data_IF_706739716390
#
_entry.id   IF_706739716390
#
_cell.length_a   1.000
_cell.length_b   1.000
_cell.length_c   1.000
_cell.angle_alpha   90.00
_cell.angle_beta   90.00
_cell.angle_gamma   90.00
#
_symmetry.space_group_name_H-M   'P 1'
#
loop_
_entity.id
_entity.type
_entity.pdbx_description
1 polymer ?
#
# COMPACT_ATOMS: atom_id res chain seq x y z
N UNK A 1 -2.33 22.17 -48.62
CA UNK A 1 -2.57 21.51 -47.82
C UNK A 1 -1.46 20.57 -47.29
N UNK A 2 -1.40 20.97 -45.45
CA UNK A 2 -0.65 20.00 -44.59
C UNK A 2 -1.02 18.79 -44.77
N UNK A 3 -0.01 17.73 -45.16
CA UNK A 3 -0.04 16.41 -44.83
C UNK A 3 0.94 16.38 -43.40
N UNK A 4 -0.29 16.03 -42.46
CA UNK A 4 0.56 15.75 -41.35
C UNK A 4 1.34 14.08 -40.89
N UNK A 5 2.67 14.33 -40.57
CA UNK A 5 3.25 13.35 -40.24
C UNK A 5 3.54 13.34 -38.70
N UNK A 6 2.22 13.40 -38.47
CA UNK A 6 2.29 13.24 -36.69
C UNK A 6 2.37 11.74 -36.00
N UNK A 7 1.73 10.63 -36.84
CA UNK A 7 1.64 9.25 -36.31
C UNK A 7 2.94 7.99 -36.79
N UNK A 8 4.17 8.81 -36.93
CA UNK A 8 5.16 7.10 -37.25
C UNK A 8 5.84 7.59 -36.34
N UNK A 9 5.43 6.85 -35.14
CA UNK A 9 6.78 6.93 -33.93
C UNK A 9 5.97 5.92 -33.16
N UNK A 10 6.71 4.37 -33.05
CA UNK A 10 6.32 3.21 -32.45
C UNK A 10 6.44 3.68 -30.89
N UNK A 11 5.30 3.32 -30.60
CA UNK A 11 4.93 3.29 -28.57
C UNK A 11 6.33 2.46 -28.26
N UNK A 12 7.36 2.66 -27.63
CA UNK A 12 7.99 2.04 -27.05
C UNK A 12 7.39 1.61 -25.73
N UNK A 13 7.05 0.35 -25.49
CA UNK A 13 6.46 -0.47 -24.12
C UNK A 13 7.40 0.20 -22.71
N UNK A 14 6.95 1.04 -22.02
CA UNK A 14 7.53 1.05 -20.73
C UNK A 14 8.03 -0.30 -19.73
N UNK A 15 9.25 -0.48 -19.79
CA UNK A 15 9.62 -1.50 -19.00
C UNK A 15 9.22 -1.80 -17.78
N UNK A 16 8.63 -2.53 -17.07
CA UNK A 16 7.68 -2.98 -15.96
C UNK A 16 9.47 -3.07 -15.31
N UNK A 17 9.67 -2.32 -13.93
CA UNK A 17 10.54 -1.92 -12.96
C UNK A 17 10.67 -3.13 -12.26
N UNK A 18 11.23 -4.55 -12.70
CA UNK A 18 11.46 -5.49 -12.07
C UNK A 18 12.30 -5.41 -10.99
N UNK A 19 11.81 -6.07 -9.51
CA UNK A 19 12.52 -5.67 -8.06
C UNK A 19 14.44 -5.71 -7.98
N UNK A 20 14.84 -6.14 -9.44
CA UNK A 20 16.24 -6.27 -9.41
C UNK A 20 17.45 -5.45 -9.51
N UNK A 21 16.92 -4.15 -9.34
CA UNK A 21 17.89 -3.07 -9.69
C UNK A 21 18.38 -2.39 -7.97
N UNK A 22 18.38 -3.42 -6.84
CA UNK A 22 18.76 -3.20 -6.04
C UNK A 22 20.25 -3.63 -5.48
N UNK A 23 20.72 -3.93 -6.23
CA UNK A 23 21.73 -4.55 -6.31
C UNK A 23 22.79 -3.42 -6.92
N UNK A 24 23.80 -3.00 -6.48
CA UNK A 24 24.83 -1.98 -6.92
C UNK A 24 25.38 -2.36 -8.07
N UNK A 25 25.74 -2.02 -9.12
CA UNK A 25 26.12 -2.79 -10.24
C UNK A 25 27.61 -3.04 -9.98
N UNK A 26 28.30 -3.92 -10.12
CA UNK A 26 29.65 -4.14 -9.18
C UNK A 26 30.56 -3.50 -10.55
N UNK A 27 31.08 -2.29 -9.61
CA UNK A 27 32.28 -1.22 -10.66
C UNK A 27 33.26 -1.78 -10.74
N UNK A 28 34.18 -1.79 -11.80
CA UNK A 28 35.35 -2.19 -12.37
C UNK A 28 36.32 -1.56 -11.85
N UNK A 29 36.89 -1.68 -10.82
CA UNK A 29 38.11 -1.16 -10.10
C UNK A 29 38.88 -0.58 -11.43
N UNK A 30 38.89 -0.07 -11.93
CA UNK A 30 40.18 0.25 -12.58
C UNK A 30 41.17 0.56 -12.41
N UNK A 31 42.33 -0.56 -11.78
CA UNK A 31 43.50 -0.59 -11.24
C UNK A 31 44.95 0.69 -11.93
N UNK A 32 45.25 1.19 -11.59
CA UNK A 32 46.90 2.11 -11.64
C UNK A 32 46.03 3.59 -12.50
N UNK A 33 46.14 4.59 -11.37
CA UNK A 33 46.10 5.88 -11.80
C UNK A 33 45.92 6.97 -10.47
N UNK A 34 46.97 7.50 -10.41
CA UNK A 34 47.00 8.27 -9.23
C UNK A 34 45.97 9.71 -9.44
N UNK A 35 44.41 9.31 -8.53
CA UNK A 35 43.33 9.61 -9.04
C UNK A 35 44.06 11.31 -8.61
N UNK A 36 43.19 12.23 -8.95
CA UNK A 36 43.09 14.08 -8.69
C UNK A 36 42.28 14.06 -7.81
N UNK A 37 42.80 15.35 -6.98
CA UNK A 37 41.75 15.16 -5.82
C UNK A 37 40.33 15.83 -6.72
N UNK A 38 40.29 16.51 -7.97
CA UNK A 38 39.01 16.83 -8.67
C UNK A 38 38.48 15.58 -9.26
N UNK A 39 38.78 14.49 -9.61
CA UNK A 39 38.62 13.23 -9.62
C UNK A 39 37.78 13.33 -8.55
N UNK A 40 38.13 12.61 -7.55
CA UNK A 40 37.58 12.47 -6.34
C UNK A 40 36.43 12.83 -5.68
N UNK A 41 36.56 14.25 -6.02
CA UNK A 41 35.49 15.28 -5.66
C UNK A 41 33.88 14.85 -6.48
N UNK A 42 34.21 14.94 -8.07
CA UNK A 42 33.80 14.73 -9.16
C UNK A 42 32.72 12.97 -8.84
N UNK A 43 33.31 12.17 -8.38
CA UNK A 43 32.89 10.49 -8.10
C UNK A 43 32.24 10.61 -7.04
N UNK A 44 33.08 11.14 -5.66
CA UNK A 44 31.74 11.63 -4.79
C UNK A 44 30.62 12.10 -4.79
N UNK A 45 30.45 13.23 -5.62
CA UNK A 45 29.35 14.31 -6.35
C UNK A 45 28.64 13.70 -6.66
N UNK A 46 28.41 12.78 -8.01
CA UNK A 46 28.03 11.52 -8.12
C UNK A 46 27.37 11.00 -7.30
N UNK A 47 27.79 10.22 -6.79
CA UNK A 47 27.42 9.09 -5.82
C UNK A 47 26.77 10.01 -4.37
N UNK A 48 26.68 10.90 -3.98
CA UNK A 48 26.10 11.44 -2.89
C UNK A 48 24.85 11.37 -3.16
N UNK A 49 23.98 11.32 -1.77
CA UNK A 49 22.65 10.94 -2.22
C UNK A 49 21.71 12.44 -1.94
N UNK A 50 22.54 13.84 -1.58
CA UNK A 50 22.69 14.82 -1.86
C UNK A 50 21.69 15.42 -2.57
N UNK A 51 20.75 15.38 -2.71
CA UNK A 51 19.87 16.18 -3.84
C UNK A 51 20.26 17.38 -4.45
N UNK A 52 20.68 17.70 -5.76
CA UNK A 52 20.98 18.98 -6.25
C UNK A 52 22.81 19.09 -6.58
N UNK A 53 23.70 18.01 -5.84
CA UNK A 53 24.85 17.92 -5.83
C UNK A 53 25.53 17.58 -6.77
N UNK A 54 24.63 16.21 -7.37
CA UNK A 54 25.44 15.36 -8.68
C UNK A 54 24.72 16.57 -10.15
N UNK A 55 24.43 17.27 -9.73
CA UNK A 55 24.01 18.72 -10.89
C UNK A 55 25.35 19.89 -11.15
N UNK A 56 26.02 20.37 -10.63
CA UNK A 56 27.36 21.21 -9.98
C UNK A 56 28.74 20.33 -10.67
N UNK A 57 28.64 18.83 -10.97
CA UNK A 57 30.02 18.28 -11.78
C UNK A 57 29.17 17.30 -12.66
N UNK A 58 27.93 17.98 -13.22
CA UNK A 58 27.76 17.16 -14.56
C UNK A 58 28.06 17.33 -15.64
N UNK A 59 28.73 16.48 -16.77
CA UNK A 59 29.49 16.31 -17.60
C UNK A 59 28.25 16.41 -19.20
N UNK A 60 29.03 17.95 -19.58
CA UNK A 60 28.15 18.17 -21.20
C UNK A 60 26.99 19.25 -20.62
N UNK A 61 26.96 19.16 -19.63
CA UNK A 61 25.96 20.90 -18.99
C UNK A 61 26.66 21.98 -19.10
N UNK A 62 26.20 23.04 -19.69
CA UNK A 62 26.79 24.37 -19.70
C UNK A 62 26.31 25.00 -18.49
N UNK A 63 28.07 25.83 -18.05
CA UNK A 63 28.07 26.61 -17.27
C UNK A 63 27.38 27.30 -16.50
N UNK A 64 26.63 27.94 -17.11
CA UNK A 64 25.18 28.46 -16.44
C UNK A 64 24.77 27.62 -15.39
N UNK A 65 24.30 26.77 -16.08
CA UNK A 65 23.42 25.43 -14.86
C UNK A 65 24.05 24.81 -14.44
N UNK A 66 25.67 24.71 -14.30
CA UNK A 66 26.24 24.11 -12.55
C UNK A 66 26.29 25.42 -12.04
N UNK A 67 26.14 26.93 -12.10
CA UNK A 67 26.10 27.98 -11.37
C UNK A 67 24.70 28.14 -10.65
N UNK A 68 23.32 28.03 -11.37
CA UNK A 68 22.22 27.61 -10.74
C UNK A 68 22.37 26.85 -9.96
N UNK A 69 22.55 25.45 -10.05
CA UNK A 69 22.70 24.64 -9.12
C UNK A 69 23.24 24.75 -7.77
N UNK A 70 24.56 25.38 -7.93
CA UNK A 70 25.22 26.00 -7.32
C UNK A 70 24.49 27.12 -6.24
N UNK A 71 24.21 27.80 -6.81
CA UNK A 71 23.04 28.94 -6.05
C UNK A 71 22.13 28.49 -5.21
N UNK A 72 21.27 27.31 -6.20
CA UNK A 72 20.25 26.86 -5.34
C UNK A 72 20.59 26.15 -3.84
N UNK A 73 21.59 25.64 -4.11
CA UNK A 73 22.45 24.85 -2.69
C UNK A 73 22.62 25.71 -1.85
N UNK A 74 22.98 26.44 -2.01
CA UNK A 74 23.77 27.80 -1.00
C UNK A 74 22.19 27.95 -0.59
N UNK A 75 21.35 28.64 -1.68
CA UNK A 75 20.31 29.40 -1.01
C UNK A 75 19.45 28.45 0.24
N UNK A 76 19.32 27.12 -0.17
CA UNK A 76 18.61 26.15 0.38
C UNK A 76 19.85 25.77 1.67
N UNK A 77 20.46 26.01 1.95
CA UNK A 77 21.38 25.50 3.08
C UNK A 77 21.42 26.96 3.84
N UNK A 78 21.26 28.15 3.01
CA UNK A 78 21.15 29.39 4.12
C UNK A 78 19.25 29.12 4.93
N UNK A 79 18.78 29.28 4.38
CA UNK A 79 17.20 28.02 4.74
C UNK A 79 17.04 27.55 5.50
N UNK A 80 17.76 26.35 5.45
CA UNK A 80 17.99 25.09 6.49
C UNK A 80 18.42 25.51 7.52
N UNK A 81 19.43 26.74 7.70
CA UNK A 81 20.39 27.17 8.72
C UNK A 81 19.38 28.05 9.75
N UNK A 82 18.70 28.98 9.07
CA UNK A 82 17.73 29.68 9.66
C UNK A 82 16.59 28.97 10.30
N UNK A 83 16.00 28.06 9.27
CA UNK A 83 15.29 27.24 9.93
C UNK A 83 15.36 26.50 11.52
N UNK A 84 16.86 25.68 11.45
CA UNK A 84 17.23 25.33 12.19
C UNK A 84 17.34 26.07 13.34
N UNK A 85 18.24 27.58 13.44
CA UNK A 85 17.92 28.32 14.43
C UNK A 85 16.77 28.51 14.85
N UNK A 86 15.99 28.77 14.14
CA UNK A 86 14.30 28.90 14.86
C UNK A 86 13.91 27.98 15.91
N UNK A 87 14.25 26.49 14.97
CA UNK A 87 13.70 25.58 15.69
C UNK A 87 14.27 25.10 16.94
N UNK A 88 15.56 25.60 17.33
CA UNK A 88 16.42 25.38 17.91
C UNK A 88 16.25 26.51 19.54
N UNK A 89 15.70 27.81 18.74
CA UNK A 89 15.87 28.85 20.02
C UNK A 89 13.93 28.28 20.27
N UNK A 90 13.15 27.40 19.96
CA UNK A 90 11.42 27.60 20.37
C UNK A 90 11.85 26.09 20.73
N UNK A 91 13.16 25.10 20.69
CA UNK A 91 13.10 23.61 21.45
C UNK A 91 13.63 24.17 22.90
N UNK A 92 14.55 25.27 22.85
CA UNK A 92 15.32 25.41 24.01
C UNK A 92 14.39 26.58 25.23
N UNK A 93 13.46 27.41 24.65
CA UNK A 93 12.45 28.17 25.03
C UNK A 93 11.61 27.57 25.49
N UNK A 94 10.94 26.55 24.98
CA UNK A 94 9.82 25.79 25.40
C UNK A 94 9.99 24.56 25.26
N UNK A 95 10.93 23.76 25.89
CA UNK A 95 11.20 22.21 25.41
C UNK A 95 9.33 21.57 26.13
N UNK A 96 9.23 20.49 25.22
CA UNK A 96 8.58 19.82 25.18
C UNK A 96 8.67 18.71 26.43
N UNK A 97 8.46 18.69 27.76
CA UNK A 97 8.93 17.87 28.82
C UNK A 97 7.36 16.87 28.69
N UNK A 98 7.34 15.66 28.31
CA UNK A 98 6.56 14.54 28.30
C UNK A 98 6.45 13.84 29.99
N UNK A 99 5.89 14.86 30.81
CA UNK A 99 6.27 13.68 32.24
C UNK A 99 4.96 13.10 32.09
N UNK A 100 5.30 11.58 32.47
CA UNK A 100 4.11 10.48 33.41
C UNK A 100 4.31 10.79 34.68
N UNK A 101 3.09 11.72 34.74
CA UNK A 101 2.39 12.61 36.26
C UNK A 101 2.03 11.29 36.89
N UNK A 102 1.48 10.01 36.62
CA UNK A 102 1.59 9.04 37.41
C UNK A 102 1.08 7.75 36.74
N UNK A 103 1.48 6.64 36.67
CA UNK A 103 0.20 5.18 36.29
C UNK A 103 -0.75 5.08 37.35
N UNK A 104 -0.37 5.89 38.78
CA UNK A 104 -1.26 5.26 39.65
C UNK A 104 -2.85 5.81 40.09
N UNK A 105 -3.32 5.99 38.77
CA UNK A 105 -4.83 5.92 38.72
C UNK A 105 -5.69 5.30 39.27
N UNK A 106 -6.12 5.23 40.49
CA UNK A 106 -6.64 3.96 41.31
C UNK A 106 -7.88 3.01 40.22
N UNK A 107 -8.04 2.12 40.09
CA UNK A 107 -8.55 1.37 39.31
C UNK A 107 -9.99 1.36 38.69
N UNK A 108 -10.77 2.27 40.03
CA UNK A 108 -11.92 2.65 40.04
C UNK A 108 -12.44 3.44 39.16
N UNK A 109 -11.27 4.52 38.80
CA UNK A 109 -11.65 5.77 38.36
C UNK A 109 -11.24 5.48 36.59
N UNK A 110 -11.03 4.16 36.34
CA UNK A 110 -10.32 3.88 35.26
C UNK A 110 -12.06 3.33 34.08
N UNK A 111 -12.29 4.47 32.99
CA UNK A 111 -13.68 3.72 33.08
C UNK A 111 -13.53 2.02 32.33
N UNK A 112 -14.41 1.80 32.25
CA UNK A 112 -14.17 0.08 30.98
C UNK A 112 -14.03 0.35 29.87
N UNK A 113 -13.48 -0.31 29.22
CA UNK A 113 -13.02 0.06 28.04
C UNK A 113 -14.15 -0.78 27.09
N UNK A 114 -14.39 0.06 25.98
CA UNK A 114 -15.22 -0.43 24.99
C UNK A 114 -15.17 -2.08 24.27
N UNK A 115 -15.77 -2.97 24.69
CA UNK A 115 -15.64 -4.16 24.41
C UNK A 115 -16.15 -4.64 23.25
N UNK A 116 -15.63 -5.19 21.87
CA UNK A 116 -16.11 -5.09 20.85
C UNK A 116 -16.03 -6.75 20.07
N UNK A 117 -17.02 -7.12 20.19
CA UNK A 117 -16.80 -8.70 19.57
C UNK A 117 -17.28 -8.89 18.26
N UNK A 118 -16.70 -9.58 17.53
CA UNK A 118 -16.77 -9.85 16.21
C UNK A 118 -16.93 -11.11 15.86
N UNK A 119 -18.25 -11.89 15.33
CA UNK A 119 -17.82 -13.59 14.65
C UNK A 119 -16.68 -13.77 14.07
N UNK A 120 -15.96 -14.81 13.89
CA UNK A 120 -15.05 -15.28 13.25
C UNK A 120 -15.40 -15.43 11.91
N UNK A 121 -16.45 -15.65 11.49
CA UNK A 121 -17.11 -15.81 10.43
C UNK A 121 -17.65 -14.73 9.86
N UNK A 122 -16.85 -14.37 8.25
CA UNK A 122 -17.26 -12.74 8.08
C UNK A 122 -18.97 -12.78 7.21
N UNK A 123 -19.28 -14.01 6.64
CA UNK A 123 -20.39 -13.98 5.59
C UNK A 123 -21.38 -14.74 6.32
N UNK A 124 -22.55 -14.41 5.78
CA UNK A 124 -23.53 -15.39 6.19
C UNK A 124 -24.33 -16.11 5.14
N UNK A 125 -23.96 -17.03 5.33
CA UNK A 125 -24.64 -18.04 4.88
C UNK A 125 -25.73 -17.93 4.15
N UNK A 126 -26.84 -17.49 4.61
CA UNK A 126 -28.31 -17.41 3.75
C UNK A 126 -28.17 -16.30 2.34
N UNK A 127 -27.46 -15.10 3.02
CA UNK A 127 -27.46 -14.14 2.16
C UNK A 127 -26.34 -14.36 1.09
N UNK A 128 -25.23 -15.13 1.24
CA UNK A 128 -24.53 -15.78 0.29
C UNK A 128 -24.90 -16.57 -0.47
N UNK A 129 -25.83 -17.25 0.09
CA UNK A 129 -27.15 -18.33 -0.76
C UNK A 129 -27.79 -17.10 -1.98
N UNK A 130 -28.70 -16.58 -1.08
CA UNK A 130 -29.55 -15.39 -2.31
C UNK A 130 -28.91 -14.65 -3.15
N UNK A 131 -27.71 -13.93 -3.10
CA UNK A 131 -26.84 -13.41 -3.81
C UNK A 131 -26.10 -14.15 -5.15
N UNK A 132 -25.50 -15.13 -4.60
CA UNK A 132 -25.12 -16.54 -5.54
C UNK A 132 -26.41 -16.76 -6.44
N UNK A 133 -27.59 -17.25 -6.31
CA UNK A 133 -28.60 -17.65 -6.95
C UNK A 133 -29.01 -16.01 -7.64
N UNK A 134 -29.19 -15.53 -7.40
CA UNK A 134 -29.26 -14.09 -8.39
C UNK A 134 -28.78 -13.49 -8.96
N UNK A 135 -26.95 -13.96 -8.96
CA UNK A 135 -26.21 -13.77 -10.26
C UNK A 135 -26.17 -15.26 -10.87
N UNK A 136 -26.45 -16.07 -10.32
CA UNK A 136 -26.79 -16.98 -11.65
C UNK A 136 -27.79 -17.10 -12.42
N UNK A 137 -28.96 -16.32 -11.99
CA UNK A 137 -30.28 -15.98 -12.79
C UNK A 137 -30.06 -14.77 -13.50
N UNK A 138 -28.90 -14.12 -13.56
CA UNK A 138 -28.51 -13.08 -14.29
C UNK A 138 -27.94 -13.59 -15.50
N UNK A 139 -27.23 -14.54 -15.44
CA UNK A 139 -25.96 -14.84 -16.04
C UNK A 139 -26.81 -16.61 -17.18
N UNK A 140 -27.70 -16.33 -17.83
CA UNK A 140 -28.27 -17.52 -18.75
C UNK A 140 -28.58 -18.50 -17.59
N UNK A 141 -29.18 -18.65 -16.66
CA UNK A 141 -29.88 -20.18 -16.48
C UNK A 141 -31.28 -19.61 -15.69
N UNK A 142 -32.62 -20.28 -15.99
CA UNK A 142 -33.68 -19.95 -15.59
C UNK A 142 -34.06 -21.01 -14.27
N UNK A 143 -33.12 -21.15 -13.48
CA UNK A 143 -33.07 -22.00 -12.51
C UNK A 143 -33.96 -21.75 -11.44
N UNK A 144 -34.93 -22.44 -11.17
CA UNK A 144 -36.34 -22.58 -9.93
C UNK A 144 -35.37 -23.71 -8.65
N UNK A 145 -34.18 -24.51 -9.43
CA UNK A 145 -33.61 -25.90 -8.54
C UNK A 145 -32.38 -25.73 -8.74
N UNK A 146 -31.26 -25.48 -7.20
CA UNK A 146 -29.87 -26.00 -8.18
C UNK A 146 -29.73 -27.08 -7.62
N UNK A 147 -29.07 -27.71 -8.42
CA UNK A 147 -28.90 -28.80 -8.92
C UNK A 147 -27.59 -29.36 -8.07
N UNK A 148 -27.39 -30.60 -7.34
CA UNK A 148 -26.77 -31.20 -6.00
C UNK A 148 -25.07 -30.69 -6.79
N UNK A 149 -25.12 -30.43 -7.41
CA UNK A 149 -23.11 -29.73 -8.40
C UNK A 149 -23.12 -28.44 -7.77
N UNK A 150 -24.02 -27.10 -7.91
CA UNK A 150 -23.97 -26.50 -8.36
C UNK A 150 -24.17 -25.82 -6.44
N UNK A 151 -24.96 -26.59 -5.61
CA UNK A 151 -24.32 -26.56 -4.23
C UNK A 151 -23.03 -26.81 -3.07
N UNK A 152 -22.72 -27.91 -3.83
CA UNK A 152 -21.23 -28.27 -3.50
C UNK A 152 -20.25 -26.78 -3.82
N UNK A 153 -19.93 -26.71 -5.15
CA UNK A 153 -19.80 -25.35 -5.22
C UNK A 153 -19.68 -23.97 -4.64
N UNK A 154 -21.53 -23.67 -4.47
CA UNK A 154 -21.42 -22.86 -3.61
C UNK A 154 -21.15 -23.07 -2.22
N UNK A 155 -20.70 -24.18 -1.26
CA UNK A 155 -20.26 -24.17 -0.14
C UNK A 155 -18.92 -24.03 -0.16
N UNK A 156 -18.38 -24.53 -1.09
CA UNK A 156 -16.83 -24.34 -1.49
C UNK A 156 -16.13 -22.61 -1.54
N UNK A 157 -17.25 -21.98 -2.72
CA UNK A 157 -17.21 -20.81 -2.50
C UNK A 157 -17.44 -19.18 -1.17
N UNK A 158 -18.55 -19.85 -0.16
CA UNK A 158 -18.99 -19.57 0.80
C UNK A 158 -17.81 -19.78 2.05
N UNK A 159 -17.57 -21.09 2.14
CA UNK A 159 -16.24 -21.55 2.86
C UNK A 159 -14.65 -20.38 2.50
N UNK A 160 -14.43 -20.53 1.19
CA UNK A 160 -13.74 -19.61 0.91
C UNK A 160 -13.35 -18.02 0.99
N UNK A 161 -14.56 -17.32 1.01
CA UNK A 161 -14.67 -16.11 1.82
C UNK A 161 -15.00 -16.27 3.27
N UNK A 162 -15.23 -17.30 3.70
CA UNK A 162 -15.74 -17.08 5.22
C UNK A 162 -14.77 -17.06 5.88
N UNK A 163 -13.22 -17.45 5.40
CA UNK A 163 -11.56 -17.59 5.58
C UNK A 163 -10.69 -16.21 5.07
N UNK A 164 -11.62 -15.43 4.81
CA UNK A 164 -10.77 -14.28 4.13
C UNK A 164 -10.43 -13.05 5.50
N UNK A 165 -9.46 -13.36 5.68
CA UNK A 165 -9.03 -12.89 6.98
C UNK A 165 -7.02 -12.91 6.94
N UNK A 166 -6.76 -11.83 7.03
CA UNK A 166 -4.92 -11.66 7.26
C UNK A 166 -4.34 -12.21 8.41
N UNK A 167 -3.70 -13.44 8.32
CA UNK A 167 -2.97 -13.82 7.53
C UNK A 167 -3.26 -15.29 7.08
N UNK A 168 -4.33 -15.44 7.40
CA UNK A 168 -4.41 -17.08 6.75
C UNK A 168 -5.44 -17.00 5.58
N UNK A 169 -4.99 -16.23 4.65
CA UNK A 169 -5.56 -16.88 3.35
C UNK A 169 -5.05 -18.30 2.61
N UNK A 170 -4.05 -18.67 2.79
CA UNK A 170 -3.54 -20.02 2.51
C UNK A 170 -4.36 -21.13 3.23
N UNK A 171 -5.20 -21.04 3.96
CA UNK A 171 -6.50 -22.20 3.82
C UNK A 171 -7.61 -21.95 3.34
N UNK A 172 -7.89 -21.04 2.72
CA UNK A 172 -8.97 -20.54 1.54
C UNK A 172 -8.78 -21.15 0.51
N UNK A 173 -7.11 -21.55 0.22
CA UNK A 173 -6.95 -22.40 -1.31
C UNK A 173 -7.53 -23.45 -1.52
N UNK A 174 -7.43 -24.44 -0.32
CA UNK A 174 -8.15 -25.54 -0.75
C UNK A 174 -9.58 -25.37 -1.16
N UNK A 175 -10.26 -24.60 -0.86
CA UNK A 175 -11.63 -24.72 -1.51
C UNK A 175 -11.74 -23.73 -2.69
N UNK A 176 -10.61 -22.48 -2.93
CA UNK A 176 -10.65 -21.86 -4.43
C UNK A 176 -10.18 -23.33 -5.45
N UNK A 177 -9.28 -24.31 -5.04
CA UNK A 177 -9.12 -25.55 -6.08
C UNK A 177 -10.34 -26.47 -6.20
N UNK A 178 -11.26 -26.35 -5.73
CA UNK A 178 -12.32 -26.99 -6.04
C UNK A 178 -13.38 -26.83 -6.63
N UNK A 179 -12.93 -24.96 -7.11
CA UNK A 179 -14.19 -24.40 -8.06
C UNK A 179 -13.62 -24.50 -9.66
N UNK A 180 -14.26 -24.86 -10.52
CA UNK A 180 -13.88 -24.68 -11.81
C UNK A 180 -13.80 -23.36 -12.60
N UNK A 181 -13.21 -22.65 -13.04
CA UNK A 181 -13.09 -21.34 -13.82
C UNK A 181 -13.42 -20.22 -13.01
N UNK A 182 -12.79 -19.82 -11.88
CA UNK A 182 -13.13 -18.95 -11.09
C UNK A 182 -13.11 -17.42 -11.71
N UNK A 183 -12.78 -17.13 -13.33
CA UNK A 183 -13.50 -15.94 -13.91
C UNK A 183 -14.39 -16.00 -14.14
N UNK A 184 -15.44 -17.29 -14.11
CA UNK A 184 -17.24 -17.31 -14.34
C UNK A 184 -17.63 -16.24 -12.81
N UNK A 185 -17.06 -15.66 -11.97
CA UNK A 185 -17.71 -15.24 -10.87
C UNK A 185 -17.11 -13.32 -10.31
N UNK A 186 -16.28 -13.11 -11.53
CA UNK A 186 -15.97 -11.68 -11.41
C UNK A 186 -17.50 -10.61 -10.98
N UNK A 187 -18.20 -11.05 -11.70
CA UNK A 187 -19.66 -9.86 -11.44
C UNK A 187 -20.22 -10.18 -9.76
N UNK A 188 -19.64 -11.72 -9.17
CA UNK A 188 -20.05 -11.45 -7.10
C UNK A 188 -19.89 -10.49 -6.68
N UNK A 189 -21.14 -9.33 -6.39
CA UNK A 189 -20.47 -8.82 -5.27
C UNK A 189 -20.34 -9.27 -4.08
N UNK A 190 -19.43 -9.41 -3.72
CA UNK A 190 -19.11 -9.90 -2.12
C UNK A 190 -19.64 -9.09 -0.64
N UNK A 191 -19.64 -8.26 -1.04
CA UNK A 191 -20.16 -6.81 0.13
C UNK A 191 -21.32 -6.98 0.19
N UNK A 192 -22.38 -7.76 -0.41
CA UNK A 192 -23.72 -8.53 -0.20
C UNK A 192 -23.49 -9.23 0.61
N UNK A 193 -22.62 -10.38 0.93
CA UNK A 193 -22.55 -11.47 1.51
C UNK A 193 -22.29 -11.01 3.39
N UNK A 194 -21.52 -10.02 3.08
CA UNK A 194 -20.63 -9.90 4.41
C UNK A 194 -22.17 -9.43 5.32
N UNK A 195 -21.94 -10.13 7.10
CA UNK A 195 -22.71 -9.78 7.51
C UNK A 195 -23.14 -7.89 7.99
N UNK A 196 -24.32 -8.02 7.90
CA UNK A 196 -25.13 -6.78 7.60
C UNK A 196 -24.85 -6.19 8.67
N UNK A 197 -24.49 -4.94 9.46
CA UNK A 197 -24.47 -3.89 10.52
C UNK A 197 -25.27 -4.13 11.31
N UNK A 198 -26.84 -4.88 11.00
CA UNK A 198 -27.98 -4.44 12.08
C UNK A 198 -28.10 -6.19 13.03
N UNK A 199 -26.80 -7.17 12.54
CA UNK A 199 -26.52 -8.14 13.25
C UNK A 199 -25.96 -7.68 14.58
N UNK A 200 -25.53 -6.77 14.65
CA UNK A 200 -24.82 -6.12 15.88
C UNK A 200 -25.07 -5.76 16.92
N UNK A 201 -26.89 -4.91 16.74
CA UNK A 201 -27.75 -4.73 17.06
C UNK A 201 -29.19 -6.15 17.71
N UNK A 202 -28.45 -7.05 17.44
CA UNK A 202 -29.21 -8.28 17.85
C UNK A 202 -28.70 -9.18 18.70
N UNK A 203 -27.50 -8.97 18.95
CA UNK A 203 -26.54 -9.70 19.91
C UNK A 203 -26.11 -8.56 21.15
N UNK A 204 -26.47 -7.20 20.67
CA UNK A 204 -26.63 -6.22 21.89
C UNK A 204 -27.99 -6.53 22.61
N UNK A 205 -29.05 -6.77 22.35
CA UNK A 205 -30.07 -7.52 22.97
C UNK A 205 -30.10 -8.99 23.44
N UNK A 206 -29.37 -9.73 22.85
CA UNK A 206 -29.43 -11.04 24.26
C UNK A 206 -28.45 -10.66 25.07
N UNK A 207 -27.29 -9.97 25.38
CA UNK A 207 -27.13 -9.87 26.24
C UNK A 207 -27.26 -9.01 27.71
N UNK A 208 -28.36 -7.81 27.24
CA UNK A 208 -28.93 -7.52 28.53
C UNK A 208 -30.29 -8.26 29.25
N UNK A 209 -30.36 -9.47 28.55
CA UNK A 209 -31.39 -9.89 28.93
C UNK A 209 -30.51 -10.85 29.87
N UNK A 210 -29.80 -11.15 30.37
CA UNK A 210 -29.11 -12.16 31.17
C UNK A 210 -28.56 -11.51 32.40
#
# INVERSE_FOLDING_TARGET
MYSNSFWKNSYKARKRVDSIDRYPKKYELKNNSHMTPMEVIKEYCNKATLHGIRYTVREGAPTYDRMCWVITLIICTFFAGLFVKTAWGTFVSSPTVTSVETTHLPLHKVPFPAITICPAVKIDRIRGLDVFKKVSTATFLNVTYLNSSMETILEHVMSAFAMLQHPFYDRMVSHLKAIPDLHSYDTLNVTAMIHSPNYINSQEKSTYLR
#
